data_IF_653197338122
#
_entry.id   IF_653197338122
#
_cell.length_a   1.000
_cell.length_b   1.000
_cell.length_c   1.000
_cell.angle_alpha   90.00
_cell.angle_beta   90.00
_cell.angle_gamma   90.00
#
_symmetry.space_group_name_H-M   'P 1'
#
loop_
_entity.id
_entity.type
_entity.pdbx_description
1 polymer ?
#
# COMPACT_ATOMS: atom_id res chain seq x y z
N UNK A 1 -32.15 -15.39 -10.52
CA UNK A 1 -31.11 -16.54 -9.89
C UNK A 1 -30.95 -16.26 -8.59
N UNK A 2 -31.15 -17.61 -7.83
CA UNK A 2 -31.52 -17.09 -6.62
C UNK A 2 -29.86 -17.05 -5.76
N UNK A 3 -29.78 -16.00 -4.72
CA UNK A 3 -28.62 -15.55 -3.96
C UNK A 3 -27.82 -16.54 -4.01
N UNK A 4 -28.29 -18.03 -3.42
CA UNK A 4 -27.01 -18.98 -3.30
C UNK A 4 -26.45 -19.28 -4.26
N UNK A 5 -26.92 -19.35 -5.74
CA UNK A 5 -26.06 -19.46 -6.65
C UNK A 5 -25.21 -18.49 -7.56
N UNK A 6 -25.60 -17.31 -7.16
CA UNK A 6 -24.55 -16.33 -7.32
C UNK A 6 -23.35 -16.21 -6.24
N UNK A 7 -23.35 -16.40 -5.39
CA UNK A 7 -22.48 -16.49 -3.95
C UNK A 7 -21.50 -17.84 -4.87
N UNK A 8 -22.44 -18.92 -5.22
CA UNK A 8 -21.21 -20.32 -5.59
C UNK A 8 -20.41 -19.71 -6.62
N UNK A 9 -21.05 -18.86 -7.66
CA UNK A 9 -20.51 -17.97 -9.25
C UNK A 9 -19.05 -17.48 -8.55
N UNK A 10 -19.56 -16.90 -7.60
CA UNK A 10 -18.45 -15.64 -7.27
C UNK A 10 -17.42 -16.31 -6.15
N UNK A 11 -17.69 -17.39 -5.34
CA UNK A 11 -16.83 -18.15 -4.80
C UNK A 11 -15.90 -18.73 -5.56
N UNK A 12 -16.42 -19.66 -7.02
CA UNK A 12 -16.03 -20.38 -7.61
C UNK A 12 -14.70 -19.48 -8.88
N UNK A 13 -15.40 -17.86 -8.91
CA UNK A 13 -14.56 -16.83 -9.60
C UNK A 13 -13.38 -16.51 -8.73
N UNK A 14 -13.31 -16.27 -7.77
CA UNK A 14 -12.28 -16.57 -6.66
C UNK A 14 -11.19 -17.73 -6.58
N UNK A 15 -11.74 -18.85 -7.05
CA UNK A 15 -11.45 -19.94 -6.66
C UNK A 15 -10.11 -20.08 -8.24
N UNK A 16 -10.78 -19.77 -9.19
CA UNK A 16 -10.45 -19.73 -10.43
C UNK A 16 -9.38 -18.73 -10.87
N UNK A 17 -9.60 -17.30 -9.92
CA UNK A 17 -8.13 -16.22 -9.76
C UNK A 17 -7.10 -16.36 -9.12
N UNK A 18 -7.42 -17.05 -7.60
CA UNK A 18 -6.23 -18.25 -7.07
C UNK A 18 -5.52 -18.97 -8.01
N UNK A 19 -6.26 -20.02 -8.53
CA UNK A 19 -5.25 -21.03 -9.22
C UNK A 19 -4.76 -20.73 -10.53
N UNK A 20 -5.16 -19.85 -11.31
CA UNK A 20 -4.79 -19.15 -11.90
C UNK A 20 -3.30 -18.53 -12.30
N UNK A 21 -3.61 -17.09 -10.83
CA UNK A 21 -2.67 -16.84 -10.87
C UNK A 21 -1.64 -17.47 -9.87
N UNK A 22 -1.65 -18.18 -9.07
CA UNK A 22 -0.73 -18.80 -8.23
C UNK A 22 -0.18 -19.89 -8.92
N UNK A 23 -0.83 -20.83 -9.30
CA UNK A 23 -0.09 -22.43 -10.11
C UNK A 23 -0.07 -22.13 -11.22
N UNK A 24 -1.09 -21.88 -12.24
CA UNK A 24 -0.64 -21.00 -13.60
C UNK A 24 0.11 -20.11 -14.20
N UNK A 25 0.53 -19.09 -12.75
CA UNK A 25 1.46 -17.97 -13.45
C UNK A 25 0.92 -16.74 -14.24
N UNK A 26 -0.49 -16.96 -14.22
CA UNK A 26 -1.12 -16.18 -15.49
C UNK A 26 -1.31 -14.09 -14.50
N UNK A 27 -1.06 -13.46 -15.72
CA UNK A 27 -0.89 -12.20 -14.89
C UNK A 27 -2.29 -11.76 -14.97
N UNK A 28 -2.24 -10.82 -13.63
CA UNK A 28 -3.76 -10.87 -13.08
C UNK A 28 -4.75 -10.08 -13.70
N UNK A 29 -3.74 -9.13 -14.65
CA UNK A 29 -5.11 -8.14 -15.62
C UNK A 29 -5.33 -9.48 -16.38
N UNK A 30 -5.36 -10.33 -17.23
CA UNK A 30 -6.00 -11.28 -18.14
C UNK A 30 -6.64 -12.37 -17.26
N UNK A 31 -6.62 -12.50 -16.19
CA UNK A 31 -7.45 -13.41 -15.00
C UNK A 31 -8.17 -12.37 -14.95
N UNK A 32 -8.53 -11.50 -14.02
CA UNK A 32 -9.51 -10.26 -14.10
C UNK A 32 -10.50 -9.96 -15.06
N UNK A 33 -9.93 -9.60 -16.12
CA UNK A 33 -10.86 -9.59 -17.41
C UNK A 33 -11.59 -10.61 -17.79
N UNK A 34 -10.93 -11.91 -18.08
CA UNK A 34 -11.38 -13.07 -18.01
C UNK A 34 -13.06 -13.37 -17.15
N UNK A 35 -12.48 -13.56 -15.91
CA UNK A 35 -13.44 -13.74 -14.55
C UNK A 35 -14.20 -12.94 -14.74
N UNK A 36 -14.10 -12.02 -14.53
CA UNK A 36 -15.29 -10.30 -15.15
C UNK A 36 -16.26 -10.99 -16.14
N UNK A 37 -15.90 -11.27 -17.11
CA UNK A 37 -16.44 -11.75 -18.01
C UNK A 37 -17.76 -13.02 -17.76
N UNK A 38 -16.53 -14.13 -17.34
CA UNK A 38 -17.39 -15.33 -16.95
C UNK A 38 -18.38 -15.46 -16.12
N UNK A 39 -17.90 -14.19 -15.02
CA UNK A 39 -19.51 -14.24 -14.10
C UNK A 39 -20.41 -13.12 -14.34
N UNK A 40 -20.43 -12.34 -15.53
CA UNK A 40 -21.48 -11.54 -16.15
C UNK A 40 -22.08 -12.70 -17.01
N UNK A 41 -21.39 -13.66 -17.65
CA UNK A 41 -22.02 -13.92 -18.70
C UNK A 41 -23.60 -14.98 -18.08
N UNK A 42 -22.49 -15.78 -16.44
CA UNK A 42 -22.91 -17.04 -16.34
C UNK A 42 -24.13 -16.54 -15.38
N UNK A 43 -24.07 -15.40 -14.66
CA UNK A 43 -25.00 -14.63 -14.01
C UNK A 43 -26.15 -14.13 -14.74
N UNK A 44 -26.02 -14.52 -16.35
CA UNK A 44 -27.30 -13.98 -17.52
C UNK A 44 -26.91 -12.38 -17.80
N UNK A 45 -26.10 -11.93 -17.73
CA UNK A 45 -25.73 -10.63 -17.96
C UNK A 45 -26.03 -10.96 -20.01
N UNK A 46 -26.57 -9.94 -20.28
CA UNK A 46 -26.37 -10.05 -22.24
C UNK A 46 -25.25 -9.76 -22.45
N UNK A 47 -24.47 -10.80 -23.19
CA UNK A 47 -22.54 -10.06 -23.89
C UNK A 47 -22.41 -8.87 -24.19
N UNK A 48 -23.30 -8.32 -24.87
CA UNK A 48 -23.22 -6.48 -25.19
C UNK A 48 -22.92 -5.86 -24.22
N UNK A 49 -23.61 -6.32 -22.77
CA UNK A 49 -24.04 -5.45 -21.96
C UNK A 49 -23.00 -5.69 -20.92
N UNK A 50 -22.39 -7.19 -20.84
CA UNK A 50 -20.88 -7.57 -20.05
C UNK A 50 -20.02 -6.83 -20.41
N UNK A 51 -19.80 -6.44 -22.29
CA UNK A 51 -18.54 -6.01 -22.58
C UNK A 51 -18.60 -4.62 -21.95
N UNK A 52 -19.63 -3.86 -22.49
CA UNK A 52 -19.67 -2.50 -21.97
C UNK A 52 -19.52 -2.12 -20.76
N UNK A 53 -19.95 -3.10 -19.48
CA UNK A 53 -19.88 -3.37 -17.83
C UNK A 53 -18.45 -3.34 -17.91
N UNK A 54 -17.66 -3.94 -18.41
CA UNK A 54 -15.93 -4.09 -18.38
C UNK A 54 -15.23 -3.11 -18.87
N UNK A 55 -15.46 -2.26 -20.19
CA UNK A 55 -14.80 -1.35 -20.40
C UNK A 55 -15.26 -0.06 -19.86
N UNK A 56 -16.39 -0.11 -19.03
CA UNK A 56 -16.84 0.91 -18.27
C UNK A 56 -16.71 1.01 -16.99
N UNK A 57 -16.15 -0.43 -16.04
CA UNK A 57 -15.72 -0.53 -14.92
C UNK A 57 -13.68 -0.17 -15.17
N UNK A 58 -13.51 -0.72 -16.17
CA UNK A 58 -12.23 -0.46 -16.59
C UNK A 58 -11.64 1.75 -16.41
N UNK A 59 -12.45 1.68 -17.53
CA UNK A 59 -11.93 3.23 -17.53
C UNK A 59 -12.10 4.06 -16.55
N UNK A 60 -13.71 3.83 -15.85
CA UNK A 60 -13.85 4.72 -14.54
C UNK A 60 -13.03 4.53 -13.15
N UNK A 61 -12.26 3.69 -13.05
CA UNK A 61 -11.40 3.43 -12.36
C UNK A 61 -10.21 4.32 -12.55
N UNK A 62 -9.73 3.70 -14.06
CA UNK A 62 -8.38 4.38 -14.31
C UNK A 62 -8.84 6.07 -14.29
N UNK A 63 -9.82 7.00 -14.89
CA UNK A 63 -10.02 8.09 -14.61
C UNK A 63 -10.43 8.62 -13.53
N UNK A 64 -10.66 7.84 -12.52
CA UNK A 64 -10.99 8.26 -10.90
C UNK A 64 -9.28 8.41 -10.37
N UNK A 65 -8.66 7.28 -10.61
CA UNK A 65 -7.19 7.50 -9.97
C UNK A 65 -5.31 7.30 -10.47
N UNK A 66 -5.73 6.85 -12.30
CA UNK A 66 -5.04 6.35 -12.82
C UNK A 66 -3.53 7.54 -12.94
N UNK A 67 -3.82 9.32 -12.85
CA UNK A 67 -3.12 10.13 -12.79
C UNK A 67 -2.47 10.42 -11.44
N UNK A 68 -3.45 10.20 -10.13
CA UNK A 68 -2.61 10.00 -8.71
C UNK A 68 -1.73 9.18 -8.38
N UNK A 69 -1.95 7.60 -9.19
CA UNK A 69 -1.42 6.52 -9.41
C UNK A 69 0.54 7.13 -10.05
N UNK A 70 0.30 7.31 -10.97
CA UNK A 70 1.32 7.84 -12.11
C UNK A 70 2.03 9.08 -11.19
N UNK A 71 1.55 9.66 -10.32
CA UNK A 71 2.32 11.08 -9.98
C UNK A 71 2.84 10.32 -8.96
N UNK A 72 2.08 9.66 -7.79
CA UNK A 72 2.84 8.80 -6.40
C UNK A 72 3.95 8.17 -7.10
N UNK A 73 4.21 7.55 -8.01
CA UNK A 73 5.35 6.51 -8.90
C UNK A 73 5.86 7.20 -9.36
N UNK A 74 6.14 8.77 -10.14
CA UNK A 74 7.03 9.46 -10.41
C UNK A 74 7.61 10.08 -9.40
N UNK A 75 7.44 10.80 -7.78
CA UNK A 75 7.42 11.29 -6.94
C UNK A 75 9.03 10.32 -6.24
N UNK A 76 8.61 8.94 -5.95
CA UNK A 76 8.74 7.86 -5.51
C UNK A 76 10.53 7.22 -6.22
N UNK A 77 10.15 7.85 -7.65
CA UNK A 77 11.58 6.84 -8.54
C UNK A 77 12.19 8.35 -8.27
N UNK A 78 11.93 9.52 -8.06
CA UNK A 78 12.84 10.82 -8.07
C UNK A 78 13.83 10.73 -6.85
N UNK A 79 12.85 10.56 -5.70
CA UNK A 79 13.18 10.89 -4.10
C UNK A 79 14.58 9.56 -3.80
N UNK A 80 14.03 8.51 -4.77
CA UNK A 80 15.07 6.86 -4.79
C UNK A 80 16.49 7.32 -5.47
N UNK A 81 16.53 8.37 -6.81
CA UNK A 81 17.35 8.61 -7.44
C UNK A 81 18.36 9.25 -7.26
N UNK A 82 17.48 10.30 -6.54
CA UNK A 82 18.06 11.42 -5.94
C UNK A 82 19.16 11.15 -4.55
N UNK A 83 18.59 10.37 -3.50
CA UNK A 83 19.55 9.99 -2.64
C UNK A 83 18.45 10.70 -1.67
N UNK A 84 17.36 11.33 -1.83
CA UNK A 84 16.56 12.02 -0.61
C UNK A 84 16.16 11.13 0.21
N UNK A 85 15.90 9.78 -0.30
CA UNK A 85 14.95 8.41 0.51
C UNK A 85 16.45 8.31 1.72
N UNK A 86 17.74 8.69 1.62
CA UNK A 86 18.87 8.18 2.33
C UNK A 86 18.84 9.52 3.43
N UNK A 87 18.91 10.59 2.95
CA UNK A 87 19.09 11.86 3.48
C UNK A 87 17.91 11.54 4.63
N UNK A 88 16.70 11.35 4.20
CA UNK A 88 15.40 11.02 5.13
C UNK A 88 15.89 9.81 5.93
N UNK A 89 16.64 9.07 6.17
CA UNK A 89 16.86 8.27 6.76
C UNK A 89 18.01 8.25 7.59
N UNK A 90 19.32 8.87 7.15
CA UNK A 90 19.84 9.85 8.30
C UNK A 90 19.42 10.85 9.04
N UNK A 91 18.41 11.73 8.44
CA UNK A 91 17.82 12.76 9.53
C UNK A 91 17.37 11.84 10.39
N UNK A 92 16.43 11.19 10.50
CA UNK A 92 15.95 10.07 11.65
C UNK A 92 16.89 9.16 12.26
N UNK A 93 17.72 9.10 12.07
CA UNK A 93 19.02 7.98 12.71
C UNK A 93 19.44 9.48 13.44
N UNK A 94 19.29 10.69 12.96
CA UNK A 94 20.44 12.10 14.05
C UNK A 94 19.28 12.07 15.04
N UNK A 95 18.03 12.36 14.88
CA UNK A 95 16.97 12.35 15.84
C UNK A 95 16.07 11.54 16.65
N UNK A 96 16.79 10.22 16.42
CA UNK A 96 16.22 9.07 17.48
C UNK A 96 17.70 8.54 18.51
N UNK A 97 18.96 8.64 17.18
CA UNK A 97 20.21 8.49 17.79
C UNK A 97 20.46 6.72 17.81
N UNK A 98 22.21 6.98 17.72
CA UNK A 98 22.15 5.11 17.78
C UNK A 98 21.74 4.04 18.66
N UNK A 99 21.65 4.71 19.87
CA UNK A 99 21.47 4.21 21.31
C UNK A 99 19.84 2.97 20.98
N UNK A 100 18.81 3.57 20.16
CA UNK A 100 17.79 2.82 19.73
C UNK A 100 17.71 2.30 18.31
N UNK A 101 18.93 1.70 18.20
CA UNK A 101 19.27 1.24 16.20
C UNK A 101 18.04 0.34 15.81
N UNK A 102 17.31 -0.65 16.60
CA UNK A 102 15.91 -1.18 16.23
C UNK A 102 15.06 -0.08 16.07
N UNK A 103 14.83 0.89 16.50
CA UNK A 103 13.44 1.74 16.79
C UNK A 103 13.83 2.88 15.27
N UNK A 104 15.16 2.71 15.43
CA UNK A 104 15.30 4.28 14.13
C UNK A 104 15.17 3.20 12.92
N UNK A 105 15.91 2.18 13.10
CA UNK A 105 15.67 1.52 11.64
C UNK A 105 14.19 1.12 11.19
N UNK A 106 13.39 1.20 12.70
CA UNK A 106 12.01 0.98 12.13
C UNK A 106 11.31 2.52 11.67
N UNK A 107 11.46 3.60 12.35
CA UNK A 107 10.98 4.42 12.18
C UNK A 107 11.68 4.81 11.02
N UNK A 108 12.89 4.99 10.48
CA UNK A 108 13.39 5.10 8.69
C UNK A 108 12.39 4.44 7.88
N UNK A 109 12.25 3.12 7.79
CA UNK A 109 11.33 2.10 7.08
C UNK A 109 10.17 3.16 7.07
N UNK A 110 9.58 3.37 8.15
CA UNK A 110 8.45 3.65 8.09
C UNK A 110 7.89 5.30 7.40
N UNK A 111 8.96 6.04 7.43
CA UNK A 111 9.13 7.48 7.09
C UNK A 111 9.51 7.06 5.72
N UNK A 112 10.22 6.89 5.29
CA UNK A 112 10.74 6.35 3.63
C UNK A 112 9.97 5.63 3.11
N UNK A 113 9.10 4.46 3.71
CA UNK A 113 8.05 3.53 3.01
C UNK A 113 6.73 4.38 2.62
N UNK A 114 6.40 5.63 3.11
CA UNK A 114 5.26 6.60 2.52
C UNK A 114 5.09 6.58 0.97
N UNK A 115 6.54 7.78 0.59
CA UNK A 115 6.72 7.35 -0.88
C UNK A 115 7.45 6.16 -1.68
N UNK A 116 8.00 5.58 -0.98
CA UNK A 116 9.16 4.94 -1.85
C UNK A 116 8.26 3.29 -2.07
N UNK A 117 8.16 2.55 -2.58
CA UNK A 117 8.11 1.07 -2.79
C UNK A 117 9.13 0.47 -1.66
N UNK A 118 8.16 -0.52 -1.01
CA UNK A 118 8.88 -1.32 0.02
C UNK A 118 10.21 -2.03 -0.66
N UNK A 119 10.28 -2.58 -1.75
CA UNK A 119 11.53 -3.75 -2.08
C UNK A 119 12.51 -2.74 -2.41
N UNK A 120 12.19 -1.60 -3.14
CA UNK A 120 13.15 -0.43 -3.36
C UNK A 120 14.18 0.07 -2.29
N UNK A 121 12.90 0.52 -1.40
CA UNK A 121 13.14 1.17 0.16
C UNK A 121 14.16 0.29 1.33
N UNK A 122 13.96 -1.18 1.06
CA UNK A 122 14.67 -1.72 1.45
C UNK A 122 16.00 -1.81 0.45
N UNK A 123 16.44 -2.04 -0.55
CA UNK A 123 17.69 -2.12 -1.27
C UNK A 123 18.20 -0.97 -1.22
N UNK A 124 17.53 0.09 -1.00
CA UNK A 124 18.67 1.53 -0.62
C UNK A 124 19.19 1.56 0.43
N UNK A 125 17.92 1.03 1.47
CA UNK A 125 18.33 1.25 3.26
C UNK A 125 19.20 -0.12 3.91
N UNK A 126 19.10 -0.83 3.04
CA UNK A 126 20.03 -1.79 3.59
C UNK A 126 21.52 -1.89 3.91
N UNK A 127 21.89 -0.92 3.20
CA UNK A 127 23.41 -0.56 3.32
C UNK A 127 23.45 -0.24 4.95
N UNK A 128 22.16 1.22 5.36
CA UNK A 128 22.49 1.53 6.44
C UNK A 128 22.35 0.53 7.71
N UNK A 129 21.26 0.12 7.55
CA UNK A 129 20.85 -1.12 8.45
C UNK A 129 22.12 -2.03 8.58
N UNK A 130 22.95 -2.24 7.72
CA UNK A 130 23.95 -3.19 8.04
C UNK A 130 24.94 -2.85 8.92
N UNK A 131 25.30 -0.96 8.38
CA UNK A 131 26.51 0.00 8.95
C UNK A 131 26.10 0.13 10.44
N UNK A 132 24.24 -0.11 10.85
CA UNK A 132 23.82 0.43 12.41
C UNK A 132 23.70 -0.43 12.74
N UNK A 133 23.37 -2.00 11.97
CA UNK A 133 23.46 -3.55 13.27
C UNK A 133 25.28 -3.91 13.68
N UNK A 134 26.42 -3.24 12.72
CA UNK A 134 27.35 -3.72 13.48
C UNK A 134 27.71 -2.50 14.55
N UNK A 135 27.89 -1.43 13.99
CA UNK A 135 27.95 0.05 15.03
C UNK A 135 27.12 -0.54 16.34
N UNK A 136 26.21 -0.85 16.55
CA UNK A 136 25.04 -1.13 17.49
C UNK A 136 25.33 -2.76 18.16
N UNK A 137 26.56 -3.50 17.68
CA UNK A 137 26.57 -5.26 18.27
C UNK A 137 24.84 -5.76 17.92
N UNK A 138 24.32 -5.44 16.74
CA UNK A 138 22.93 -6.10 16.93
C UNK A 138 22.39 -6.85 15.43
N UNK A 139 22.47 -7.87 15.80
CA UNK A 139 22.11 -8.96 14.41
C UNK A 139 21.19 -8.09 13.71
N UNK A 140 22.05 -8.35 11.83
CA UNK A 140 21.59 -8.19 11.13
C UNK A 140 20.02 -8.30 10.82
N UNK A 141 19.40 -10.08 11.32
CA UNK A 141 18.27 -10.50 11.34
C UNK A 141 17.32 -9.52 11.90
N UNK A 142 17.61 -8.58 13.11
CA UNK A 142 16.97 -8.08 13.77
C UNK A 142 16.96 -6.69 13.16
N UNK A 143 17.88 -6.04 12.18
CA UNK A 143 17.70 -4.58 11.51
C UNK A 143 16.62 -4.71 10.59
N UNK A 144 17.58 -5.73 9.43
CA UNK A 144 16.22 -6.03 8.72
C UNK A 144 14.98 -6.13 8.67
N UNK A 145 14.88 -7.25 9.74
CA UNK A 145 13.25 -7.30 10.33
C UNK A 145 12.95 -6.30 10.58
N UNK A 146 13.49 -4.95 11.09
CA UNK A 146 12.99 -3.93 11.82
C UNK A 146 12.72 -3.07 10.93
N UNK A 147 13.79 -3.00 9.57
CA UNK A 147 13.26 -1.88 8.20
C UNK A 147 11.99 -2.74 7.67
N UNK A 148 12.22 -3.79 7.33
CA UNK A 148 10.62 -4.20 7.18
C UNK A 148 9.98 -4.40 7.32
N UNK A 149 9.51 -4.14 8.83
CA UNK A 149 8.65 -3.61 9.44
C UNK A 149 8.10 -2.63 9.16
N UNK A 150 8.97 -1.34 9.28
CA UNK A 150 8.44 -0.16 9.00
C UNK A 150 7.59 0.08 7.50
N UNK A 151 8.64 -0.13 6.26
CA UNK A 151 8.72 -0.35 5.00
C UNK A 151 6.98 -0.66 4.93
N UNK A 152 6.91 -1.91 5.60
CA UNK A 152 5.73 -2.47 4.88
C UNK A 152 4.43 -2.12 5.69
N UNK A 153 4.39 -1.53 7.00
CA UNK A 153 3.15 -0.96 7.07
C UNK A 153 2.88 0.00 6.75
N UNK A 154 3.64 1.00 5.96
CA UNK A 154 3.12 2.23 5.41
C UNK A 154 3.08 1.91 4.05
N UNK A 155 3.81 1.15 3.37
CA UNK A 155 3.65 0.46 1.78
C UNK A 155 2.14 0.16 1.87
N UNK A 156 1.94 -0.59 2.61
CA UNK A 156 0.39 -1.47 2.40
C UNK A 156 -1.45 -0.49 2.85
N UNK A 157 -0.71 0.79 3.88
CA UNK A 157 -1.85 1.11 4.37
C UNK A 157 -2.19 2.87 4.59
N UNK A 158 -0.73 2.93 4.01
CA UNK A 158 -0.69 4.96 3.37
C UNK A 158 -0.23 5.38 2.23
N UNK A 159 -1.13 5.65 1.82
CA UNK A 159 -1.07 6.77 0.71
C UNK A 159 -0.02 8.13 0.76
N UNK A 160 0.82 7.92 -0.29
CA UNK A 160 0.63 7.93 -1.71
C UNK A 160 1.05 6.42 -2.56
N UNK A 161 1.36 5.62 -1.45
CA UNK A 161 1.51 3.87 -2.50
C UNK A 161 0.22 3.72 -3.42
N UNK A 162 0.65 3.06 -3.99
CA UNK A 162 -0.33 2.68 -4.73
C UNK A 162 -1.47 1.80 -4.48
N UNK A 163 -1.51 0.72 -4.12
CA UNK A 163 -2.20 -0.18 -3.10
C UNK A 163 -3.37 0.73 -2.35
N UNK A 164 -3.37 1.49 -2.02
CA UNK A 164 -4.06 2.29 -1.08
C UNK A 164 -4.82 3.41 -1.87
N UNK A 165 -4.33 3.79 -2.42
CA UNK A 165 -4.83 4.33 -3.38
C UNK A 165 -5.95 4.00 -4.42
N UNK A 166 -5.46 2.51 -4.88
CA UNK A 166 -6.62 2.00 -5.64
C UNK A 166 -7.70 1.44 -5.17
N UNK A 167 -7.56 1.14 -3.97
CA UNK A 167 -8.55 0.57 -2.78
C UNK A 167 -9.30 2.16 -2.62
N UNK A 168 -8.93 2.90 -2.30
CA UNK A 168 -9.24 4.23 -2.35
C UNK A 168 -10.37 4.98 -3.33
N UNK A 169 -9.82 4.46 -4.46
CA UNK A 169 -10.78 5.35 -5.55
C UNK A 169 -12.01 3.99 -6.12
N UNK A 170 -11.76 2.67 -5.69
CA UNK A 170 -12.66 1.36 -6.03
C UNK A 170 -13.99 1.54 -5.47
N UNK A 171 -13.81 2.20 -3.73
CA UNK A 171 -14.46 2.14 -2.48
C UNK A 171 -15.05 3.70 -2.73
N UNK A 172 -14.80 4.28 -3.69
CA UNK A 172 -15.16 5.86 -3.41
C UNK A 172 -14.83 6.38 -1.97
N UNK A 173 -13.71 6.19 -1.20
CA UNK A 173 -13.51 6.78 -0.30
C UNK A 173 -13.08 8.18 0.03
N UNK A 174 -12.91 9.32 1.09
CA UNK A 174 -11.90 10.60 0.59
C UNK A 174 -10.79 10.11 1.42
N UNK A 175 -9.91 10.15 -0.06
CA UNK A 175 -8.15 10.12 0.48
C UNK A 175 -7.61 10.61 1.47
N UNK A 176 -7.79 11.58 1.79
CA UNK A 176 -7.58 12.26 3.15
C UNK A 176 -7.59 11.66 4.33
N UNK A 177 -9.10 11.27 4.45
CA UNK A 177 -9.25 10.19 5.49
C UNK A 177 -9.11 8.88 5.73
N UNK A 178 -8.14 8.44 4.10
CA UNK A 178 -7.95 6.88 4.24
C UNK A 178 -6.66 7.59 4.59
N UNK A 179 -5.70 8.70 4.31
CA UNK A 179 -4.42 9.24 4.74
C UNK A 179 -4.21 9.26 6.64
N UNK A 180 -4.87 9.47 6.82
CA UNK A 180 -4.89 10.05 8.04
C UNK A 180 -5.58 8.70 9.21
N UNK A 181 -6.19 8.21 8.59
CA UNK A 181 -6.41 6.40 9.39
C UNK A 181 -5.32 5.58 9.13
N UNK A 182 -4.64 5.65 8.07
CA UNK A 182 -3.33 5.18 7.08
C UNK A 182 -2.52 5.45 8.38
N UNK A 183 -2.36 6.51 8.67
CA UNK A 183 -1.20 7.15 9.95
C UNK A 183 -1.54 6.30 10.94
N UNK A 184 -2.72 6.61 12.07
CA UNK A 184 -2.71 5.90 12.85
C UNK A 184 -2.73 4.85 12.69
N UNK A 185 -3.51 3.71 11.52
CA UNK A 185 -3.20 2.27 12.13
C UNK A 185 -1.94 1.96 11.72
N UNK A 186 -1.24 2.40 11.16
CA UNK A 186 0.20 1.76 10.54
C UNK A 186 1.23 1.80 11.81
N UNK A 187 0.96 2.81 12.93
CA UNK A 187 1.54 2.85 13.87
C UNK A 187 2.14 1.32 14.91
N UNK A 188 0.68 1.21 15.01
CA UNK A 188 0.70 -0.08 16.27
C UNK A 188 1.16 -1.52 15.18
N UNK A 189 1.11 -1.66 14.13
CA UNK A 189 1.61 -2.24 13.15
C UNK A 189 3.06 -1.91 13.27
N UNK A 190 3.69 -0.83 12.92
CA UNK A 190 5.11 -0.94 12.85
C UNK A 190 5.87 -1.34 14.35
N UNK A 191 4.96 -0.72 15.75
CA UNK A 191 5.32 -1.47 17.07
C UNK A 191 5.71 -2.62 17.53
N UNK A 192 4.63 -3.22 16.56
CA UNK A 192 4.62 -4.95 16.59
C UNK A 192 5.40 -5.71 15.92
N UNK A 193 5.57 -5.23 14.93
CA UNK A 193 6.91 -5.63 14.24
C UNK A 193 8.14 -5.20 14.56
N UNK A 194 8.42 -4.30 15.44
CA UNK A 194 9.72 -3.72 16.09
C UNK A 194 9.53 -4.65 17.57
N UNK A 195 8.52 -4.97 18.08
CA UNK A 195 9.03 -5.98 18.98
C UNK A 195 9.12 -7.33 18.72
N UNK A 196 8.56 -7.64 17.54
CA UNK A 196 8.95 -9.24 17.12
C UNK A 196 10.12 -9.59 16.40
N UNK A 197 10.91 -8.07 15.81
CA UNK A 197 12.34 -8.06 15.29
C UNK A 197 13.06 -8.18 16.94
N UNK A 198 12.67 -7.57 17.93
CA UNK A 198 13.93 -7.51 18.74
C UNK A 198 13.23 -8.88 19.81
N UNK A 199 12.42 -9.67 19.86
CA UNK A 199 11.71 -10.57 20.78
C UNK A 199 12.43 -12.18 20.38
N UNK A 200 11.70 -12.14 18.27
CA UNK A 200 11.91 -13.16 17.60
C UNK A 200 13.15 -13.34 16.68
N UNK A 201 13.47 -12.10 15.94
CA UNK A 201 14.51 -12.21 14.99
C UNK A 201 16.01 -11.89 15.47
N UNK A 202 15.86 -11.45 16.57
CA UNK A 202 17.21 -11.81 17.78
C UNK A 202 17.82 -13.26 18.47
N UNK A 203 16.80 -14.32 18.09
CA UNK A 203 17.39 -15.43 18.09
C UNK A 203 17.76 -15.81 17.09
N UNK A 204 18.43 -15.24 15.62
CA UNK A 204 19.28 -15.49 14.77
C UNK A 204 20.31 -14.45 14.84
N UNK A 205 21.18 -14.94 15.03
CA UNK A 205 22.93 -14.53 14.97
C UNK A 205 23.03 -14.43 13.05
N UNK A 206 22.92 -13.16 12.85
CA UNK A 206 24.03 -12.80 11.14
C UNK A 206 24.67 -11.39 11.25
N UNK A 207 25.94 -11.96 11.22
CA UNK A 207 26.83 -10.62 11.15
C UNK A 207 26.83 -9.49 9.99
N UNK A 208 26.77 -8.67 10.63
CA UNK A 208 26.22 -7.50 9.70
C UNK A 208 27.09 -7.11 8.68
N UNK A 209 28.38 -7.34 8.56
CA UNK A 209 29.70 -7.34 7.29
C UNK A 209 29.57 -6.32 6.57
N UNK A 210 29.45 -4.74 7.15
CA UNK A 210 29.05 -3.60 6.42
C UNK A 210 30.23 -3.56 5.25
N UNK A 211 29.95 -3.56 3.52
CA UNK A 211 31.02 -2.44 3.03
C UNK A 211 31.43 -1.30 3.35
N UNK A 212 30.53 -0.44 3.67
CA UNK A 212 30.68 1.14 4.04
C UNK A 212 30.55 1.31 5.13
N UNK A 213 30.95 2.27 5.78
CA UNK A 213 29.89 3.17 7.19
C UNK A 213 28.75 4.54 6.31
N UNK A 214 27.93 4.63 7.22
CA UNK A 214 27.06 5.79 7.14
C UNK A 214 27.62 6.82 6.20
N UNK A 215 28.49 7.18 6.84
CA UNK A 215 29.40 8.44 6.56
C UNK A 215 29.62 8.35 4.97
N UNK A 216 31.05 6.84 4.54
CA UNK A 216 30.75 6.66 3.26
C UNK A 216 29.83 6.22 2.19
N UNK A 217 28.90 5.99 2.91
CA UNK A 217 28.05 5.45 1.69
C UNK A 217 27.20 6.92 1.33
N UNK A 218 27.22 8.01 2.11
CA UNK A 218 26.75 9.43 1.80
C UNK A 218 27.84 9.93 1.62
N UNK A 219 28.83 9.84 1.22
CA UNK A 219 29.78 10.25 0.25
C UNK A 219 29.90 9.78 -1.14
N UNK A 220 29.49 8.39 -1.14
CA UNK A 220 29.32 8.06 -2.08
C UNK A 220 28.11 8.41 -3.48
N UNK A 221 26.87 8.91 -2.98
CA UNK A 221 26.01 9.32 -3.63
C UNK A 221 26.48 11.09 -4.11
N UNK A 222 27.49 11.35 -3.33
CA UNK A 222 27.87 12.88 -3.75
C UNK A 222 26.54 14.03 -3.72
N UNK A 223 26.85 15.16 -4.04
CA UNK A 223 25.96 15.79 -3.35
C UNK A 223 24.42 15.61 -3.02
N UNK A 224 23.69 15.70 -1.83
CA UNK A 224 23.03 15.10 -1.38
C UNK A 224 21.85 16.40 -1.25
N UNK A 225 20.39 16.21 -1.42
CA UNK A 225 19.52 17.22 -0.92
C UNK A 225 19.92 17.70 0.29
N UNK A 226 18.87 18.70 0.65
CA UNK A 226 18.76 19.09 1.79
C UNK A 226 17.64 18.09 2.26
N UNK A 227 17.65 18.11 3.80
CA UNK A 227 16.53 17.90 4.74
C UNK A 227 15.07 18.54 4.09
N UNK A 228 14.78 19.54 4.45
CA UNK A 228 13.55 20.39 4.10
C UNK A 228 13.29 20.05 2.49
N UNK A 229 14.10 19.77 1.75
CA UNK A 229 13.94 19.30 0.11
C UNK A 229 12.96 18.01 -0.03
N UNK A 230 14.08 16.56 0.67
CA UNK A 230 14.28 15.51 0.84
C UNK A 230 12.61 15.14 1.08
N UNK A 231 12.40 16.05 2.48
CA UNK A 231 10.73 16.01 2.84
C UNK A 231 9.84 16.53 1.77
N UNK A 232 9.79 17.93 1.35
CA UNK A 232 8.97 18.49 0.70
C UNK A 232 8.07 17.76 0.17
N UNK A 233 7.94 17.14 -0.84
CA UNK A 233 7.63 16.25 -2.14
C UNK A 233 6.60 15.58 -1.61
N UNK A 234 6.38 14.74 -0.19
CA UNK A 234 5.80 14.13 -0.07
C UNK A 234 4.57 15.24 1.25
N UNK A 235 5.31 15.60 2.17
CA UNK A 235 4.67 16.09 3.02
C UNK A 235 3.79 17.35 2.72
N UNK A 236 4.32 18.08 1.57
CA UNK A 236 2.87 19.21 1.20
C UNK A 236 1.78 18.49 0.57
N UNK A 237 2.16 17.81 -0.09
CA UNK A 237 0.71 16.74 -0.96
C UNK A 237 -0.46 16.46 0.25
N UNK A 238 0.50 15.35 1.32
CA UNK A 238 -0.82 15.18 2.21
C UNK A 238 -1.01 16.13 3.09
N UNK A 239 -0.43 17.53 3.33
CA UNK A 239 -1.19 18.51 3.99
C UNK A 239 -1.90 19.35 2.79
N UNK A 240 -1.79 19.41 1.77
CA UNK A 240 -3.14 19.75 1.31
C UNK A 240 -4.29 19.04 1.22
N UNK A 241 -3.49 17.72 0.40
CA UNK A 241 -5.20 16.79 0.78
C UNK A 241 -5.73 16.98 2.02
N UNK A 242 -5.02 16.73 2.90
CA UNK A 242 -5.67 16.68 4.24
C UNK A 242 -6.67 18.24 4.56
N UNK A 243 -6.14 18.98 3.94
CA UNK A 243 -6.66 20.67 4.02
C UNK A 243 -8.12 20.66 2.86
N UNK A 244 -7.92 19.50 1.91
CA UNK A 244 -9.33 19.37 1.09
C UNK A 244 -10.37 19.13 1.66
N UNK A 245 -10.18 17.21 2.50
CA UNK A 245 -10.57 16.98 3.16
C UNK A 245 -11.58 17.81 4.51
N UNK A 246 -10.33 18.46 5.31
CA UNK A 246 -11.21 19.94 6.18
C UNK A 246 -12.09 20.45 5.46
N UNK A 247 -12.11 20.94 4.49
CA UNK A 247 -12.55 22.06 3.33
C UNK A 247 -13.80 21.48 3.17
N UNK A 248 -14.09 20.55 2.73
CA UNK A 248 -15.19 19.82 2.28
C UNK A 248 -15.96 18.80 2.92
N UNK A 249 -15.30 18.98 5.07
CA UNK A 249 -16.31 17.94 5.83
C UNK A 249 -17.25 19.22 5.90
N UNK A 250 -18.48 18.29 6.41
CA UNK A 250 -19.73 18.60 6.24
C UNK A 250 -20.31 20.25 6.97
N UNK A 251 -19.52 20.72 8.06
CA UNK A 251 -19.77 21.31 8.89
C UNK A 251 -19.06 22.41 8.41
N UNK A 252 -18.44 22.22 7.33
CA UNK A 252 -18.08 23.81 6.56
C UNK A 252 -16.78 24.44 7.04
N UNK A 253 -16.08 24.25 7.74
CA UNK A 253 -15.08 24.66 8.80
C UNK A 253 -14.35 26.29 8.57
N UNK A 254 -13.76 25.81 6.52
CA UNK A 254 -13.38 27.43 6.19
C UNK A 254 -14.49 27.84 5.53
N UNK A 255 -16.10 27.91 5.57
CA UNK A 255 -17.32 28.71 5.36
C UNK A 255 -17.67 28.03 3.33
N UNK A 256 -18.34 29.03 3.26
CA UNK A 256 -18.90 28.55 1.63
C UNK A 256 -18.09 30.02 0.44
N UNK A 257 -16.93 29.92 0.10
CA UNK A 257 -16.57 31.13 -0.69
C UNK A 257 -14.98 30.22 -1.19
N UNK A 258 -14.38 31.77 -1.87
CA UNK A 258 -13.69 31.82 -2.40
C UNK A 258 -11.90 30.67 -1.56
N UNK A 259 -12.27 31.23 -0.72
CA UNK A 259 -11.05 30.32 0.50
C UNK A 259 -11.23 28.63 0.29
N UNK A 260 -12.60 28.23 0.31
CA UNK A 260 -12.82 26.67 0.81
C UNK A 260 -12.80 26.32 -0.96
N UNK A 261 -12.90 27.16 -2.11
CA UNK A 261 -12.64 26.67 -3.27
C UNK A 261 -11.32 26.25 -3.48
N UNK A 262 -10.11 27.68 -3.24
CA UNK A 262 -8.98 26.97 -3.63
C UNK A 262 -8.57 26.09 -2.50
N UNK A 263 -8.84 26.23 -1.58
CA UNK A 263 -8.43 24.68 -0.62
C UNK A 263 -8.88 23.68 -1.28
N UNK A 264 -9.72 23.49 -1.72
CA UNK A 264 -10.24 22.03 -2.54
C UNK A 264 -9.55 22.24 -3.14
N UNK A 265 -9.31 23.13 -4.29
CA UNK A 265 -8.52 22.81 -5.61
C UNK A 265 -7.16 22.50 -5.11
N UNK A 266 -6.37 23.11 -4.60
CA UNK A 266 -5.21 22.73 -4.38
C UNK A 266 -4.90 21.75 -3.26
N UNK A 267 -5.75 20.76 -2.94
CA UNK A 267 -6.10 19.83 -2.40
C UNK A 267 -6.04 18.92 -3.12
N UNK A 268 -7.09 18.93 -4.07
CA UNK A 268 -7.20 18.08 -5.27
C UNK A 268 -6.19 17.06 -5.54
N UNK A 269 -6.25 15.63 -4.92
CA UNK A 269 -5.13 14.73 -4.67
C UNK A 269 -4.15 14.58 -6.57
N UNK A 270 -4.82 15.15 -7.68
CA UNK A 270 -4.21 15.21 -8.72
C UNK A 270 -2.85 16.71 -8.75
N UNK A 271 -3.76 17.68 -7.94
CA UNK A 271 -3.25 18.54 -7.92
C UNK A 271 -2.07 19.19 -7.04
N UNK A 272 -2.33 18.63 -5.98
CA UNK A 272 -1.38 18.22 -4.74
C UNK A 272 -0.35 17.40 -5.56
N UNK A 273 -0.27 16.41 -5.75
CA UNK A 273 0.88 15.67 -6.47
C UNK A 273 1.67 16.12 -7.49
N UNK A 274 0.88 16.65 -8.20
CA UNK A 274 1.69 17.22 -9.24
C UNK A 274 2.59 18.95 -8.74
N UNK A 275 2.32 19.33 -7.37
CA UNK A 275 2.58 20.29 -6.68
C UNK A 275 4.13 19.08 -6.44
N UNK A 276 3.86 17.90 -5.79
CA UNK A 276 4.98 16.92 -5.51
C UNK A 276 5.92 16.90 -6.37
N UNK A 277 5.43 16.36 -7.54
CA UNK A 277 6.25 16.28 -8.63
C UNK A 277 7.14 17.60 -8.81
N UNK A 278 6.72 18.84 -9.01
CA UNK A 278 7.83 19.89 -9.48
C UNK A 278 8.68 20.14 -7.59
N UNK A 279 8.40 19.67 -6.40
CA UNK A 279 9.58 19.71 -5.91
C UNK A 279 9.94 18.55 -5.79
N UNK A 280 9.85 17.56 -5.95
CA UNK A 280 10.44 16.31 -6.39
C UNK A 280 11.60 16.28 -7.64
N UNK A 281 11.46 17.44 -8.60
CA UNK A 281 12.18 17.50 -9.68
C UNK A 281 13.40 18.65 -9.14
N UNK A 282 12.90 19.63 -8.07
CA UNK A 282 14.02 20.45 -7.65
C UNK A 282 14.83 19.34 -6.86
N UNK A 283 14.88 18.28 -7.00
CA UNK A 283 16.15 17.94 -5.60
C UNK A 283 17.31 17.10 -7.17
N UNK A 284 16.74 16.82 -7.86
CA UNK A 284 17.58 16.87 -9.52
C UNK A 284 18.71 17.35 -9.60
N UNK A 285 20.42 17.26 -9.17
CA UNK A 285 21.05 17.83 -9.60
C UNK A 285 21.16 18.40 -11.06
N UNK A 286 21.80 19.46 -11.10
CA UNK A 286 22.19 20.38 -12.60
C UNK A 286 22.81 18.95 -13.79
N UNK A 287 23.87 18.46 -12.70
CA UNK A 287 24.84 17.55 -13.24
C UNK A 287 23.55 16.27 -13.84
N UNK A 288 22.74 16.06 -13.35
CA UNK A 288 21.81 14.61 -13.56
C UNK A 288 20.67 15.32 -14.86
N UNK A 289 20.53 16.78 -14.98
CA UNK A 289 19.26 17.42 -15.63
C UNK A 289 18.92 16.47 -17.22
N UNK A 290 20.04 15.94 -17.73
CA UNK A 290 19.69 15.34 -18.76
C UNK A 290 18.89 14.00 -18.33
N UNK A 291 18.99 13.49 -17.21
CA UNK A 291 18.23 12.44 -16.51
C UNK A 291 16.57 12.44 -16.57
N UNK A 292 16.28 13.78 -15.88
CA UNK A 292 15.10 14.05 -15.99
C UNK A 292 14.06 13.65 -16.57
N UNK A 293 13.64 13.37 -18.33
CA UNK A 293 13.09 12.55 -18.85
C UNK A 293 12.82 11.49 -18.35
N UNK A 294 14.75 10.32 -18.34
CA UNK A 294 14.01 9.08 -17.53
C UNK A 294 14.14 8.87 -16.80
N UNK A 295 13.94 9.36 -15.78
CA UNK A 295 13.88 8.74 -14.47
C UNK A 295 12.44 9.07 -14.55
N UNK A 296 11.47 10.66 -14.75
CA UNK A 296 10.05 10.22 -14.70
C UNK A 296 9.62 9.17 -15.80
N UNK A 297 10.12 8.75 -17.09
CA UNK A 297 9.85 7.62 -18.08
C UNK A 297 9.42 6.42 -16.78
N UNK A 298 10.93 5.83 -16.12
CA UNK A 298 10.90 4.88 -15.25
C UNK A 298 9.32 4.97 -14.26
N UNK A 299 9.33 6.15 -13.88
CA UNK A 299 8.16 6.59 -12.58
C UNK A 299 7.07 6.34 -13.12
N UNK A 300 6.61 6.46 -14.69
CA UNK A 300 5.50 5.91 -15.35
C UNK A 300 5.31 4.18 -15.73
N UNK A 301 6.70 3.85 -16.07
CA UNK A 301 6.88 2.69 -15.91
C UNK A 301 6.56 1.45 -15.00
N UNK A 302 6.99 1.79 -13.61
CA UNK A 302 6.80 1.81 -12.26
C UNK A 302 4.77 1.24 -12.11
N UNK A 303 4.52 2.30 -12.47
CA UNK A 303 3.00 2.42 -12.74
C UNK A 303 2.10 1.89 -13.37
N UNK A 304 3.09 1.07 -14.97
CA UNK A 304 2.01 0.64 -15.94
C UNK A 304 1.28 -0.84 -15.41
N UNK A 305 2.04 -1.93 -14.50
CA UNK A 305 1.49 -2.82 -14.10
C UNK A 305 -0.02 -2.29 -12.68
N UNK A 306 0.36 -1.57 -12.38
CA UNK A 306 -0.49 -1.09 -11.04
C UNK A 306 -1.82 -0.99 -12.40
N UNK A 307 -1.60 0.49 -12.86
CA UNK A 307 -2.65 0.98 -14.04
C UNK A 307 -3.64 -0.40 -14.31
N UNK A 308 -2.62 -1.13 -14.59
CA UNK A 308 -3.82 -2.45 -15.66
C UNK A 308 -4.54 -3.40 -14.79
N UNK A 309 -3.75 -3.72 -14.18
CA UNK A 309 -4.48 -4.67 -12.84
C UNK A 309 -5.64 -3.73 -12.23
N UNK A 310 -5.23 -2.67 -11.67
CA UNK A 310 -6.54 -1.70 -11.05
C UNK A 310 -7.70 -1.57 -11.92
N UNK A 311 -7.97 -1.28 -13.51
CA UNK A 311 -8.57 -1.11 -14.24
C UNK A 311 -9.33 -2.49 -14.56
N UNK A 312 -8.40 -3.58 -14.43
CA UNK A 312 -8.70 -5.01 -14.32
C UNK A 312 -9.86 -5.06 -12.84
N UNK A 313 -9.44 -4.73 -11.92
CA UNK A 313 -10.07 -4.63 -10.93
C UNK A 313 -11.06 -3.74 -10.93
N UNK A 314 -11.03 -2.71 -11.32
CA UNK A 314 -12.77 -1.86 -11.38
C UNK A 314 -13.86 -2.66 -12.98
N UNK A 315 -13.70 -3.17 -13.72
CA UNK A 315 -14.18 -3.74 -14.51
C UNK A 315 -14.80 -5.13 -13.69
N UNK A 316 -14.27 -5.98 -12.81
CA UNK A 316 -14.78 -6.92 -12.05
C UNK A 316 -15.21 -6.18 -11.01
N UNK A 317 -15.04 -4.86 -10.20
CA UNK A 317 -16.20 -4.69 -9.48
C UNK A 317 -17.68 -4.05 -10.01
N UNK A 318 -17.42 -3.38 -11.62
CA UNK A 318 -18.12 -3.21 -12.14
C UNK A 318 -19.18 -4.42 -12.58
N UNK A 319 -18.73 -5.88 -12.73
CA UNK A 319 -19.57 -6.48 -12.95
C UNK A 319 -20.50 -6.88 -11.46
N UNK A 320 -19.71 -6.96 -10.79
CA UNK A 320 -19.89 -7.29 -9.15
C UNK A 320 -21.42 -6.24 -8.87
N UNK A 321 -21.31 -5.33 -9.26
CA UNK A 321 -22.40 -3.88 -8.63
C UNK A 321 -23.89 -4.14 -9.45
N UNK A 322 -23.78 -5.06 -10.79
CA UNK A 322 -25.10 -4.98 -11.43
C UNK A 322 -25.34 -6.40 -10.98
N UNK A 323 -25.09 -7.17 -10.35
CA UNK A 323 -25.76 -7.86 -9.64
C UNK A 323 -26.56 -8.09 -8.55
N UNK A 324 -27.50 -8.46 -8.10
CA UNK A 324 -28.59 -8.23 -6.68
C UNK A 324 -27.39 -9.01 -5.55
N UNK A 325 -26.39 -8.67 -5.49
CA UNK A 325 -25.58 -9.70 -4.82
C UNK A 325 -25.62 -9.35 -3.12
N UNK A 326 -25.71 -7.65 -2.73
CA UNK A 326 -26.39 -7.34 -1.49
C UNK A 326 -27.54 -7.89 -1.20
N UNK A 327 -28.56 -8.15 -1.81
CA UNK A 327 -29.64 -8.65 -1.36
C UNK A 327 -29.60 -10.28 -0.84
N UNK A 328 -28.93 -10.90 -1.69
CA UNK A 328 -28.57 -12.25 -1.66
C UNK A 328 -27.44 -12.59 -0.60
N UNK A 329 -26.64 -11.74 -0.14
CA UNK A 329 -26.04 -12.08 1.15
C UNK A 329 -26.19 -11.42 2.14
N UNK A 330 -27.09 -10.56 2.17
CA UNK A 330 -26.95 -9.65 3.54
C UNK A 330 -27.40 -10.75 4.78
N UNK A 331 -28.74 -10.92 4.39
CA UNK A 331 -28.84 -12.26 6.05
C UNK A 331 -28.11 -12.88 6.44
N UNK A 332 -26.84 -13.86 5.33
CA UNK A 332 -25.82 -14.33 5.49
C UNK A 332 -24.86 -13.66 5.96
N UNK A 333 -24.60 -12.84 5.81
CA UNK A 333 -23.18 -11.29 5.88
C UNK A 333 -24.14 -11.00 7.61
N UNK A 334 -24.85 -10.28 7.86
CA UNK A 334 -25.31 -9.91 9.11
C UNK A 334 -25.32 -10.92 10.15
N UNK A 335 -26.02 -12.08 9.64
CA UNK A 335 -25.66 -13.35 10.76
C UNK A 335 -24.08 -13.60 11.50
N UNK A 336 -23.45 -13.20 10.39
CA UNK A 336 -22.13 -13.96 10.60
C UNK A 336 -21.45 -12.71 11.33
N UNK A 337 -21.90 -11.27 11.28
CA UNK A 337 -21.15 -10.48 12.48
C UNK A 337 -19.87 -10.13 11.96
N UNK A 338 -19.25 -10.73 10.95
CA UNK A 338 -17.90 -10.42 10.81
C UNK A 338 -17.14 -8.89 10.22
N UNK A 339 -18.37 -8.05 9.93
CA UNK A 339 -16.95 -6.81 9.74
C UNK A 339 -16.07 -6.56 8.81
N UNK A 340 -15.43 -6.14 9.89
CA UNK A 340 -13.93 -5.48 8.83
C UNK A 340 -13.18 -6.92 8.80
N UNK A 341 -13.64 -7.85 9.74
CA UNK A 341 -12.64 -9.13 9.56
C UNK A 341 -13.00 -9.88 8.14
N UNK A 342 -14.54 -9.23 7.29
CA UNK A 342 -14.41 -10.16 5.92
C UNK A 342 -13.43 -9.84 5.10
N UNK A 343 -13.11 -8.16 4.80
CA UNK A 343 -12.38 -7.74 4.10
C UNK A 343 -10.72 -8.09 4.12
N UNK A 344 -10.09 -8.48 5.89
CA UNK A 344 -9.08 -8.59 5.76
C UNK A 344 -8.83 -10.43 5.52
N UNK A 345 -9.69 -11.42 5.87
CA UNK A 345 -9.44 -12.25 5.70
C UNK A 345 -9.21 -12.91 3.79
N UNK A 346 -10.26 -11.83 3.11
CA UNK A 346 -10.39 -12.13 1.57
C UNK A 346 -9.04 -11.76 1.50
N UNK A 347 -8.42 -10.93 1.82
CA UNK A 347 -6.86 -10.29 1.60
C UNK A 347 -6.04 -11.08 1.61
N UNK A 348 -6.00 -11.38 2.89
CA UNK A 348 -5.03 -12.53 3.54
C UNK A 348 -4.54 -13.89 2.52
N UNK A 349 -5.94 -14.11 1.90
CA UNK A 349 -6.05 -15.32 1.37
C UNK A 349 -5.61 -15.34 0.33
N UNK A 350 -5.93 -14.32 -0.66
CA UNK A 350 -5.41 -13.55 -2.03
C UNK A 350 -3.82 -13.39 -1.97
N UNK A 351 -3.31 -12.23 -0.88
CA UNK A 351 -2.08 -12.20 -0.91
C UNK A 351 -0.76 -13.79 -0.49
N UNK A 352 -1.71 -14.26 0.14
CA UNK A 352 -0.81 -15.91 0.70
C UNK A 352 -1.13 -16.85 -0.69
N UNK A 353 -1.90 -16.24 -1.54
CA UNK A 353 -2.11 -17.27 -2.86
C UNK A 353 -0.68 -16.46 -3.79
N UNK A 354 -1.16 -15.43 -4.37
CA UNK A 354 -0.83 -14.64 -5.32
C UNK A 354 0.72 -14.29 -4.82
N UNK A 355 1.20 -13.87 -3.83
CA UNK A 355 2.65 -13.35 -3.05
C UNK A 355 2.47 -11.77 -3.27
N UNK A 356 1.62 -11.05 -4.31
CA UNK A 356 1.61 -9.48 -4.08
C UNK A 356 0.45 -8.71 -3.40
N UNK A 357 0.82 -7.82 -2.78
CA UNK A 357 0.04 -7.44 -1.56
C UNK A 357 -1.07 -6.03 -2.70
N UNK A 358 -0.17 -5.21 -3.91
CA UNK A 358 -0.89 -4.33 -4.72
C UNK A 358 -2.00 -4.84 -4.99
N UNK A 359 -1.61 -6.50 -5.85
CA UNK A 359 -2.88 -7.14 -6.25
C UNK A 359 -3.76 -7.52 -5.77
N UNK A 360 -3.47 -8.45 -4.18
CA UNK A 360 -4.31 -8.58 -3.02
C UNK A 360 -5.33 -7.28 -2.96
N UNK A 361 -4.97 -6.56 -3.24
CA UNK A 361 -5.68 -5.19 -1.83
C UNK A 361 -6.55 -4.64 -3.09
N UNK A 362 -6.30 -4.32 -4.56
CA UNK A 362 -7.36 -4.03 -5.99
C UNK A 362 -8.02 -5.24 -5.99
N UNK A 363 -7.58 -6.29 -6.12
CA UNK A 363 -8.70 -7.33 -5.83
C UNK A 363 -10.10 -7.56 -4.49
N UNK A 364 -9.42 -7.35 -3.77
CA UNK A 364 -10.12 -7.36 -2.72
C UNK A 364 -11.69 -6.15 -2.48
N UNK A 365 -10.66 -5.10 -2.99
CA UNK A 365 -11.50 -3.94 -2.35
C UNK A 365 -12.46 -3.96 -3.83
N UNK A 366 -12.33 -4.26 -5.34
CA UNK A 366 -13.26 -4.57 -5.93
C UNK A 366 -14.46 -5.77 -5.60
N UNK A 367 -13.90 -6.51 -4.82
CA UNK A 367 -14.90 -7.83 -4.28
C UNK A 367 -16.03 -7.13 -3.10
N UNK A 368 -14.95 -6.35 -2.39
CA UNK A 368 -15.83 -6.23 -0.93
C UNK A 368 -16.73 -5.13 -1.44
N UNK A 369 -16.38 -3.82 -2.50
CA UNK A 369 -17.05 -2.61 -2.89
C UNK A 369 -18.68 -2.92 -3.21
N UNK A 370 -19.23 -4.09 -3.18
CA UNK A 370 -20.57 -4.36 -3.51
C UNK A 370 -21.13 -4.43 -1.87
N UNK A 371 -20.69 -5.02 -1.32
CA UNK A 371 -20.89 -5.76 -0.13
C UNK A 371 -20.86 -4.32 1.10
N UNK A 372 -19.93 -3.22 0.99
CA UNK A 372 -20.32 -2.35 1.83
C UNK A 372 -21.25 -1.97 2.81
N UNK A 373 -22.64 -2.06 1.92
CA UNK A 373 -23.61 -1.30 2.85
C UNK A 373 -24.64 -2.65 3.66
N UNK A 374 -24.07 -3.66 3.02
CA UNK A 374 -24.84 -5.20 3.54
C UNK A 374 -23.53 -5.01 5.28
N UNK A 375 -22.40 -4.97 5.20
CA UNK A 375 -21.35 -4.72 6.13
C UNK A 375 -21.74 -4.01 7.41
N UNK A 376 -22.51 -3.00 6.89
CA UNK A 376 -22.93 -1.49 7.69
C UNK A 376 -21.64 -0.74 7.75
N UNK A 377 -20.45 -0.64 6.79
CA UNK A 377 -19.79 -0.01 6.66
C UNK A 377 -19.43 0.84 5.33
N UNK A 378 -20.61 1.53 5.36
CA UNK A 378 -20.60 2.15 3.82
C UNK A 378 -20.36 4.01 3.81
N UNK A 379 -20.33 4.10 5.23
CA UNK A 379 -19.75 5.65 5.76
C UNK A 379 -18.57 6.06 5.39
N UNK A 380 -18.14 7.17 5.31
CA UNK A 380 -16.40 7.63 4.62
C UNK A 380 -15.55 6.63 5.90
N UNK A 381 -16.32 7.02 7.53
CA UNK A 381 -15.27 6.60 8.09
C UNK A 381 -14.88 4.57 7.90
N UNK A 382 -16.12 3.95 7.96
CA UNK A 382 -16.42 2.85 6.97
C UNK A 382 -15.57 2.20 5.91
N UNK A 383 -15.48 3.03 5.33
CA UNK A 383 -15.09 2.84 3.72
C UNK A 383 -13.66 3.05 4.28
N UNK A 384 -12.72 3.73 5.04
CA UNK A 384 -11.39 4.08 4.89
C UNK A 384 -11.11 2.51 6.40
N UNK A 385 -11.75 2.27 7.22
CA UNK A 385 -11.67 1.01 7.74
C UNK A 385 -11.37 -0.34 6.76
N UNK A 386 -12.53 0.01 6.26
CA UNK A 386 -12.53 -1.57 5.19
C UNK A 386 -11.08 -1.41 4.05
N UNK A 387 -10.36 -0.35 4.11
CA UNK A 387 -9.33 0.04 3.53
C UNK A 387 -8.09 -0.59 4.20
N UNK A 388 -7.85 -0.23 5.37
CA UNK A 388 -7.46 -0.39 6.39
C UNK A 388 -7.13 -2.11 6.59
N UNK A 389 -8.53 -2.68 6.84
CA UNK A 389 -8.71 -3.67 7.03
C UNK A 389 -8.01 -5.43 5.93
N UNK A 390 -8.39 -4.39 4.40
CA UNK A 390 -7.65 -4.82 3.43
C UNK A 390 -6.66 -4.63 3.26
N UNK A 391 -6.18 -3.95 3.63
CA UNK A 391 -4.43 -3.14 4.04
C UNK A 391 -3.56 -4.18 4.98
N UNK A 392 -4.25 -4.50 5.72
CA UNK A 392 -3.72 -5.71 7.14
C UNK A 392 -3.52 -6.84 6.26
N UNK A 393 -4.84 -7.40 5.54
CA UNK A 393 -4.77 -9.04 4.90
C UNK A 393 -3.80 -9.19 3.65
N UNK A 394 -3.57 -8.06 3.23
CA UNK A 394 -2.56 -8.06 2.15
C UNK A 394 -1.26 -7.67 2.76
N UNK A 395 -0.67 -7.52 3.83
CA UNK A 395 0.56 -7.50 4.53
C UNK A 395 0.56 -8.90 5.16
N UNK A 396 -0.51 -9.28 5.08
CA UNK A 396 -0.07 -10.91 5.91
C UNK A 396 0.28 -11.83 5.26
N UNK A 397 1.64 -12.43 5.77
CA UNK A 397 2.22 -13.71 5.27
C UNK A 397 2.53 -13.41 3.96
N UNK A 398 3.27 -12.45 4.04
CA UNK A 398 4.94 -12.25 2.98
C UNK A 398 5.78 -13.88 3.01
N UNK A 399 5.68 -14.60 1.95
CA UNK A 399 6.62 -16.10 2.01
C UNK A 399 7.01 -16.14 0.51
N UNK A 400 7.79 -17.02 0.29
CA UNK A 400 8.54 -17.11 -0.63
C UNK A 400 7.72 -17.09 -2.46
N UNK A 401 6.81 -17.25 -2.60
CA UNK A 401 5.57 -16.41 -3.77
C UNK A 401 5.77 -14.76 -3.87
N UNK A 402 6.59 -14.04 -2.84
CA UNK A 402 6.60 -12.80 -2.57
C UNK A 402 7.56 -11.95 -3.04
N UNK A 403 7.82 -11.44 -4.09
CA UNK A 403 9.17 -10.76 -4.27
C UNK A 403 10.18 -9.96 -2.87
N UNK A 404 9.03 -9.39 -2.31
CA UNK A 404 9.54 -8.51 -1.03
C UNK A 404 10.27 -9.51 0.22
N UNK A 405 9.81 -10.68 0.42
CA UNK A 405 10.28 -11.77 0.65
C UNK A 405 11.69 -12.03 0.48
N UNK A 406 12.04 -11.94 -0.78
CA UNK A 406 13.36 -12.50 -1.20
C UNK A 406 14.54 -11.38 -1.05
N UNK A 407 13.57 -9.91 -1.67
CA UNK A 407 14.21 -8.79 -0.88
C UNK A 407 15.02 -8.80 0.44
N UNK A 408 14.03 -8.48 1.42
CA UNK A 408 14.43 -9.06 2.99
C UNK A 408 15.55 -9.97 3.15
N UNK A 409 15.19 -10.81 2.49
CA UNK A 409 15.84 -12.27 2.90
C UNK A 409 17.38 -11.98 2.55
N UNK A 410 17.41 -12.08 1.35
CA UNK A 410 19.41 -11.71 0.29
C UNK A 410 19.70 -10.08 1.02
N UNK A 411 19.39 -9.52 1.25
CA UNK A 411 20.16 -8.36 1.89
C UNK A 411 20.19 -7.67 3.13
N UNK A 412 19.35 -9.00 4.02
CA UNK A 412 19.94 -9.45 5.65
C UNK A 412 20.57 -10.75 5.29
N UNK A 413 21.41 -11.33 4.29
CA UNK A 413 21.50 -12.63 4.34
C UNK A 413 20.97 -13.58 5.26
N UNK A 414 19.76 -13.80 5.35
CA UNK A 414 18.71 -14.58 5.70
C UNK A 414 19.02 -15.91 4.92
N UNK A 415 18.89 -16.96 5.24
CA UNK A 415 18.31 -18.35 4.48
C UNK A 415 16.62 -18.04 4.27
N UNK A 416 16.57 -19.34 3.69
CA UNK A 416 15.09 -19.50 3.73
C UNK A 416 14.13 -19.83 4.95
N UNK A 417 14.75 -20.45 5.65
CA UNK A 417 14.11 -20.82 6.73
C UNK A 417 14.20 -20.28 7.82
N UNK A 418 15.38 -18.63 8.35
CA UNK A 418 15.48 -17.72 8.87
C UNK A 418 14.48 -16.18 8.14
N UNK A 419 14.67 -16.51 6.85
CA UNK A 419 13.79 -15.66 6.47
C UNK A 419 12.27 -15.85 6.60
N UNK A 420 11.36 -17.26 7.08
CA UNK A 420 10.12 -17.70 7.05
C UNK A 420 10.08 -17.36 8.58
N UNK A 421 10.77 -17.26 9.33
CA UNK A 421 10.60 -16.91 10.98
C UNK A 421 10.52 -15.32 11.02
N UNK A 422 11.78 -14.85 10.42
CA UNK A 422 11.35 -13.11 10.46
C UNK A 422 10.64 -12.56 9.46
N UNK A 423 10.89 -12.30 8.47
CA UNK A 423 9.66 -11.68 7.41
C UNK A 423 8.71 -12.18 7.46
N UNK A 424 8.13 -13.70 6.88
CA UNK A 424 6.42 -13.99 7.22
C UNK A 424 6.16 -13.95 8.60
N UNK A 425 6.89 -14.39 9.95
CA UNK A 425 6.56 -14.01 11.08
C UNK A 425 6.14 -12.60 11.25
N UNK A 426 7.35 -11.56 11.01
CA UNK A 426 6.73 -9.84 11.12
C UNK A 426 5.39 -9.94 10.90
N UNK A 427 5.55 -9.68 9.42
CA UNK A 427 4.47 -9.39 8.50
C UNK A 427 2.89 -9.71 8.91
N UNK A 428 2.84 -11.45 9.14
CA UNK A 428 1.71 -12.35 9.93
C UNK A 428 0.99 -10.96 11.31
N UNK A 429 2.43 -11.18 12.03
CA UNK A 429 2.48 -10.02 13.50
C UNK A 429 1.42 -8.59 13.15
N UNK A 430 2.05 -8.48 11.83
CA UNK A 430 1.96 -6.60 11.29
C UNK A 430 -0.08 -6.69 11.68
N UNK A 431 0.01 -7.84 10.31
CA UNK A 431 -1.19 -7.58 9.87
C UNK A 431 -2.69 -8.23 10.69
N UNK A 432 -2.42 -8.89 11.99
CA UNK A 432 -3.05 -9.09 13.01
C UNK A 432 -3.31 -8.05 13.91
N UNK A 433 -2.09 -7.44 14.26
CA UNK A 433 -2.12 -6.18 15.12
C UNK A 433 -3.47 -5.00 14.55
N UNK A 434 -3.49 -5.21 12.45
CA UNK A 434 -3.79 -3.47 12.46
C UNK A 434 -5.26 -3.98 12.02
N UNK A 435 -5.88 -5.19 12.09
CA UNK A 435 -6.42 -5.67 11.73
C UNK A 435 -7.27 -5.58 13.46
N UNK A 436 -6.63 -6.10 14.45
CA UNK A 436 -7.68 -5.76 15.75
C UNK A 436 -7.72 -4.42 16.09
N UNK A 437 -6.60 -3.33 15.49
CA UNK A 437 -6.90 -2.29 16.01
C UNK A 437 -7.80 -1.83 15.23
N UNK A 438 -7.90 -2.11 13.53
CA UNK A 438 -9.15 -1.68 13.20
C UNK A 438 -10.74 -2.09 13.23
N UNK A 439 -10.54 -3.14 14.39
CA UNK A 439 -11.86 -3.71 14.71
C UNK A 439 -12.21 -3.22 15.71
N UNK A 440 -11.22 -2.60 17.19
CA UNK A 440 -11.45 -1.48 17.90
C UNK A 440 -11.82 -0.35 17.55
N UNK A 441 -11.81 0.51 16.07
CA UNK A 441 -11.99 1.37 15.58
C UNK A 441 -13.20 1.29 15.01
N UNK A 442 -13.60 0.73 14.68
CA UNK A 442 -14.76 0.28 13.98
C UNK A 442 -15.88 0.25 15.36
N UNK A 443 -15.83 -0.17 16.42
CA UNK A 443 -16.40 -0.54 17.57
C UNK A 443 -16.63 1.18 17.99
N UNK A 444 -16.03 2.06 17.44
CA UNK A 444 -16.31 3.41 18.20
C UNK A 444 -16.91 4.25 17.13
N UNK A 445 -16.34 3.97 15.86
CA UNK A 445 -16.74 4.77 14.93
C UNK A 445 -18.15 4.36 13.61
N UNK A 446 -18.20 3.13 13.98
CA UNK A 446 -19.65 2.32 12.85
C UNK A 446 -20.41 1.69 13.63
#
# INVERSE_FOLDING_TARGET
MSGLFMGGVIFLAVLIMIVAISKFKQHPFVVLVLVSIFVGLVCGMPADKVISTVKGGFGGILSSIGIVIVAGTIIGTILEKTGAALVMANTILGIVGKARSVLTMGLTGYVTGIPVFCDSGFVILSPIARALADRSNVSLAVMGTALSAGLYATHCLVPPTPGPIAMAGTLNADLGLVILVGLITSVPAMIAGLIYAKKVASKYEIPANPEFTVEELMEKYGRLPGVVHSFAPIILPIILIAVKSVADFPSHPLGEGAVKTFASFIGDPVIALLIGIFLAMTLIPVSESKNKFDWMCQGILNSASILVITGAGGSFGAILKTLPLADALSSALLSLSIGVFLPFIIAALLKTAMGASTVAMIVTSAMVAPLMPSLGLASEMGKALVIMAIGAGSMCVSHANDSYFWVVSQFSDMSTNIAYKCQTGVTFVEGITTVVFVYILSLIFC
#
